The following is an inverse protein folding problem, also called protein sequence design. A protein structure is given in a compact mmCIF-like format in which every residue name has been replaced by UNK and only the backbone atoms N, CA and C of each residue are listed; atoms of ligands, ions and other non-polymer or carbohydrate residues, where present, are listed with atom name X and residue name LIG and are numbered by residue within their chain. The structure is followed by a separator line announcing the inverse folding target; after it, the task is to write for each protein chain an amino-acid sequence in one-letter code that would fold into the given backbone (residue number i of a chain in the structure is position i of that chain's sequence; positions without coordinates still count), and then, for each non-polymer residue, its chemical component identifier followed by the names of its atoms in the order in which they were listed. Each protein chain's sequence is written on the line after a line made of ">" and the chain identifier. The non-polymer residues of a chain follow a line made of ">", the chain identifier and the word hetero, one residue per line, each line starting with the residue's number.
data_IF_688438822995
#
_entry.id   IF_688438822995
#
_cell.length_a   1.000
_cell.length_b   1.000
_cell.length_c   1.000
_cell.angle_alpha   90.00
_cell.angle_beta   90.00
_cell.angle_gamma   90.00
#
_symmetry.space_group_name_H-M   'P 1'
#
loop_
_entity.id
_entity.type
_entity.pdbx_description
1 polymer ?
#
# COMPACT_ATOMS: atom_id res chain seq x y z
N UNK A 1 -18.00 -14.26 9.88
CA UNK A 1 -18.07 -12.71 9.24
C UNK A 1 -17.88 -11.44 10.38
N UNK A 2 -17.09 -11.27 10.64
CA UNK A 2 -16.81 -9.51 11.33
C UNK A 2 -17.06 -8.53 10.38
N UNK A 3 -18.05 -8.12 10.64
CA UNK A 3 -17.74 -5.97 10.04
C UNK A 3 -17.07 -5.47 10.97
N UNK A 4 -16.40 -5.24 10.60
CA UNK A 4 -15.27 -3.88 11.51
C UNK A 4 -15.38 -2.55 10.97
N UNK A 5 -16.28 -1.28 11.73
CA UNK A 5 -16.90 -0.20 10.86
C UNK A 5 -16.55 0.62 12.10
N UNK A 6 -16.97 2.14 11.72
CA UNK A 6 -17.02 3.04 12.15
C UNK A 6 -15.43 3.16 13.71
N UNK A 7 -15.01 3.19 13.23
CA UNK A 7 -13.82 3.24 13.65
C UNK A 7 -12.88 3.99 13.57
N UNK A 8 -11.99 5.25 14.16
CA UNK A 8 -11.09 6.18 14.65
C UNK A 8 -10.45 6.09 13.36
N UNK A 9 -9.29 7.22 12.84
CA UNK A 9 -7.91 6.86 12.32
C UNK A 9 -7.27 6.37 13.01
N UNK A 10 -6.91 6.72 14.72
CA UNK A 10 -5.97 5.77 15.12
C UNK A 10 -6.26 4.23 15.62
N UNK A 11 -7.50 3.32 15.71
CA UNK A 11 -7.81 2.59 15.71
C UNK A 11 -7.76 1.58 13.86
N UNK A 12 -8.42 2.21 13.27
CA UNK A 12 -7.50 1.33 11.98
C UNK A 12 -6.35 1.21 11.86
N UNK A 13 -5.61 2.45 11.85
CA UNK A 13 -4.10 2.61 12.25
C UNK A 13 -3.67 1.22 12.82
N UNK A 14 -3.78 1.40 14.07
CA UNK A 14 -3.36 0.27 15.34
C UNK A 14 -4.26 -1.26 14.26
N UNK A 15 -5.01 -1.45 13.85
CA UNK A 15 -5.64 -2.53 13.34
C UNK A 15 -4.73 -2.77 12.23
N UNK A 16 -4.59 -2.13 11.30
CA UNK A 16 -3.74 -2.12 10.16
C UNK A 16 -1.86 -3.11 10.47
N UNK A 17 -1.59 -1.95 11.60
CA UNK A 17 -0.03 -2.47 11.96
C UNK A 17 -0.16 -3.61 12.92
N UNK A 18 -1.40 -4.34 13.19
CA UNK A 18 -1.43 -5.82 13.61
C UNK A 18 -1.65 -6.63 12.49
N UNK A 19 -2.26 -6.12 11.50
CA UNK A 19 -2.70 -7.27 10.45
C UNK A 19 -1.45 -7.38 9.46
N UNK A 20 -1.29 -8.62 9.11
CA UNK A 20 0.05 -8.96 8.45
C UNK A 20 -0.70 -9.14 7.01
N UNK A 21 -1.26 -9.31 6.48
CA UNK A 21 -1.45 -9.01 4.85
C UNK A 21 -3.19 -8.70 5.06
N UNK A 22 -3.09 -7.54 3.66
CA UNK A 22 -4.44 -7.26 3.24
C UNK A 22 -4.56 -7.34 1.96
N UNK A 23 -6.17 -7.89 1.50
CA UNK A 23 -6.02 -8.10 0.36
C UNK A 23 -7.19 -7.27 0.22
N UNK A 24 -6.59 -6.42 -0.94
CA UNK A 24 -7.17 -5.07 -1.30
C UNK A 24 -7.62 -5.40 -3.14
N UNK A 25 -8.39 -5.44 -3.46
CA UNK A 25 -9.02 -5.76 -4.94
C UNK A 25 -9.38 -4.40 -5.21
N UNK A 26 -8.87 -3.72 -6.76
CA UNK A 26 -8.56 -2.56 -7.27
C UNK A 26 -9.15 -2.99 -9.02
N UNK A 27 -10.04 -2.38 -9.63
CA UNK A 27 -10.94 -3.19 -10.46
C UNK A 27 -9.73 -2.57 -11.71
N UNK A 28 -9.15 -1.31 -11.36
CA UNK A 28 -8.25 -0.49 -12.03
C UNK A 28 -6.85 -0.80 -12.14
N UNK A 29 -6.45 -1.63 -11.36
CA UNK A 29 -5.34 -1.54 -10.69
C UNK A 29 -4.81 -1.24 -9.57
N UNK A 30 -3.79 -1.11 -8.87
CA UNK A 30 -3.45 -0.94 -7.52
C UNK A 30 -2.30 0.09 -8.27
N UNK A 31 -2.68 1.90 -7.13
CA UNK A 31 -1.56 2.85 -7.63
C UNK A 31 -1.75 3.36 -6.56
N UNK A 32 -0.57 4.31 -6.04
CA UNK A 32 -0.32 5.47 -5.03
C UNK A 32 -1.44 6.40 -4.75
N UNK A 33 -2.40 6.53 -5.89
CA UNK A 33 -3.70 7.08 -5.93
C UNK A 33 -4.64 6.84 -4.83
N UNK A 34 -4.60 5.76 -4.36
CA UNK A 34 -5.30 4.30 -3.63
C UNK A 34 -5.03 5.16 -2.19
N UNK A 35 -5.23 5.64 -0.94
CA UNK A 35 -5.27 5.96 0.06
C UNK A 35 -5.17 4.83 0.73
N UNK A 36 -6.07 4.07 0.46
CA UNK A 36 -6.09 2.31 1.37
C UNK A 36 -5.12 1.63 1.28
N UNK A 37 -4.13 1.44 0.19
CA UNK A 37 -2.93 0.86 0.15
C UNK A 37 -1.60 1.67 0.27
N UNK A 38 -1.56 3.23 0.27
CA UNK A 38 -0.82 4.05 1.06
C UNK A 38 -0.68 3.16 2.34
N UNK A 39 -1.55 3.53 3.57
CA UNK A 39 -2.24 3.61 4.39
C UNK A 39 -1.74 2.00 4.88
N UNK A 40 -2.14 1.04 4.03
CA UNK A 40 -1.62 -0.90 4.25
C UNK A 40 -0.15 -0.79 4.25
N UNK A 41 0.44 -0.52 3.58
CA UNK A 41 2.14 -0.56 3.28
C UNK A 41 2.33 0.66 4.08
N UNK A 42 1.88 1.61 4.48
CA UNK A 42 2.76 2.63 5.83
C UNK A 42 2.81 1.73 6.90
N UNK A 43 1.42 1.30 7.23
CA UNK A 43 1.38 0.29 8.76
C UNK A 43 2.52 -1.00 8.59
N UNK A 44 2.94 -1.38 7.40
CA UNK A 44 3.47 -2.47 7.22
C UNK A 44 2.89 -3.60 6.94
N UNK A 45 1.87 -3.55 6.35
CA UNK A 45 0.96 -5.07 6.09
C UNK A 45 1.41 -5.03 4.42
N UNK A 46 1.72 -6.54 4.38
CA UNK A 46 1.78 -7.22 2.66
C UNK A 46 0.60 -7.00 2.29
N UNK A 47 0.68 -6.19 0.95
CA UNK A 47 -1.00 -6.36 0.13
C UNK A 47 -0.52 -7.02 -1.46
N UNK A 48 -1.77 -8.21 -0.87
CA UNK A 48 -2.28 -8.61 -2.31
C UNK A 48 -3.20 -8.12 -2.69
N UNK A 49 -3.25 -7.90 -4.37
CA UNK A 49 -4.03 -6.58 -5.12
C UNK A 49 -3.48 -7.10 -6.78
N UNK A 50 -4.70 -6.70 -7.42
CA UNK A 50 -4.82 -6.37 -8.88
C UNK A 50 -3.83 -5.94 -9.73
N UNK A 51 -3.47 -5.88 -10.61
CA UNK A 51 -2.62 -5.23 -11.36
C UNK A 51 -3.59 -4.87 -12.65
N UNK A 52 -3.62 -3.30 -13.07
CA UNK A 52 -4.62 -3.01 -14.65
C UNK A 52 -4.07 -1.48 -14.75
N UNK A 53 -4.65 -1.12 -15.54
CA UNK A 53 -4.37 0.07 -16.37
C UNK A 53 -3.52 1.25 -15.74
N UNK A 54 -4.18 1.48 -14.39
CA UNK A 54 -3.33 2.48 -13.19
C UNK A 54 -2.31 2.21 -12.27
N UNK A 55 -1.78 0.84 -12.95
CA UNK A 55 -0.88 0.07 -12.14
C UNK A 55 0.40 1.01 -12.63
N UNK A 56 1.44 1.57 -11.79
CA UNK A 56 2.51 2.39 -12.09
C UNK A 56 3.80 1.32 -12.13
N UNK A 57 4.87 1.40 -13.24
CA UNK A 57 5.77 0.60 -13.14
C UNK A 57 6.65 0.39 -11.80
N UNK A 58 7.11 -0.64 -11.33
CA UNK A 58 8.23 -0.84 -10.33
C UNK A 58 6.95 -0.97 -8.84
N UNK A 59 5.72 -1.38 -8.81
CA UNK A 59 4.87 -1.32 -7.67
C UNK A 59 4.84 -2.60 -7.44
N UNK A 60 4.94 -4.00 -8.38
CA UNK A 60 5.41 -5.62 -8.01
C UNK A 60 6.42 -5.32 -6.76
N UNK A 61 7.85 -4.46 -6.37
CA UNK A 61 8.55 -4.37 -5.64
C UNK A 61 8.07 -4.79 -4.07
N UNK A 62 6.70 -3.92 -4.06
CA UNK A 62 6.12 -3.82 -2.31
C UNK A 62 5.03 -4.38 -2.55
N UNK A 63 4.11 -4.90 -3.31
CA UNK A 63 2.98 -5.60 -3.42
C UNK A 63 2.79 -7.24 -4.13
N UNK A 64 2.51 -7.64 -3.86
CA UNK A 64 1.87 -9.09 -4.70
C UNK A 64 0.65 -8.83 -5.51
N UNK A 65 0.70 -9.01 -6.90
CA UNK A 65 -0.43 -9.20 -7.94
C UNK A 65 -0.88 -10.64 -8.21
N UNK A 66 -2.55 -10.69 -7.92
CA UNK A 66 -3.04 -11.53 -7.93
C UNK A 66 -4.12 -11.32 -9.11
N UNK A 67 -4.44 -12.31 -10.04
CA UNK A 67 -5.29 -12.52 -10.68
C UNK A 67 -6.76 -12.71 -10.21
N UNK A 68 -7.18 -13.38 -9.28
CA UNK A 68 -8.83 -13.43 -8.85
C UNK A 68 -7.89 -13.90 -7.26
N UNK A 69 -9.05 -14.43 -6.66
CA UNK A 69 -9.21 -14.80 -4.97
C UNK A 69 -8.28 -15.72 -4.95
N UNK A 70 -8.22 -16.54 -5.81
CA UNK A 70 -7.54 -18.56 -5.52
C UNK A 70 -5.92 -17.91 -5.23
N UNK A 71 -5.52 -16.98 -6.79
CA UNK A 71 -4.69 -16.57 -6.62
C UNK A 71 -3.91 -16.06 -5.40
N UNK A 72 -4.78 -15.14 -5.35
CA UNK A 72 -4.69 -14.27 -3.58
C UNK A 72 -3.99 -15.25 -2.65
N UNK A 73 -4.90 -16.25 -2.26
CA UNK A 73 -5.00 -17.09 -1.12
C UNK A 73 -3.44 -18.21 -1.17
N UNK A 74 -2.92 -18.43 -2.98
CA UNK A 74 -2.36 -18.85 -3.26
C UNK A 74 -0.56 -18.09 -3.24
N UNK A 75 -0.79 -16.63 -3.26
CA UNK A 75 0.33 -15.57 -2.98
C UNK A 75 0.33 -15.31 -1.80
N UNK A 76 -0.47 -15.31 -0.94
CA UNK A 76 -0.50 -15.77 0.68
C UNK A 76 -0.03 -16.57 1.22
N UNK A 77 -0.25 -17.93 1.13
CA UNK A 77 0.25 -19.07 1.04
C UNK A 77 2.35 -19.24 1.52
N UNK A 78 2.10 -18.76 0.03
CA UNK A 78 3.86 -18.62 -0.82
C UNK A 78 4.77 -17.96 0.70
N UNK A 79 3.91 -16.28 0.32
CA UNK A 79 4.82 -15.23 1.69
C UNK A 79 4.45 -16.26 3.06
N UNK A 80 3.54 -16.36 3.55
CA UNK A 80 3.80 -17.19 4.56
C UNK A 80 4.86 -18.54 4.79
N UNK A 81 5.12 -19.06 3.70
CA UNK A 81 5.90 -20.21 3.61
C UNK A 81 7.69 -19.49 3.45
N UNK A 82 7.85 -18.17 3.34
CA UNK A 82 9.10 -17.82 3.70
C UNK A 82 9.15 -16.44 4.29
N UNK A 83 9.19 -16.42 5.45
CA UNK A 83 9.07 -15.36 6.70
C UNK A 83 10.28 -14.34 5.92
N UNK A 84 11.30 -14.68 5.26
CA UNK A 84 12.47 -13.99 4.82
C UNK A 84 11.83 -12.77 3.90
N UNK A 85 11.12 -13.68 2.50
CA UNK A 85 10.74 -12.37 1.59
C UNK A 85 9.62 -11.78 2.23
N UNK A 86 8.47 -12.05 3.22
CA UNK A 86 7.47 -11.78 3.78
C UNK A 86 8.06 -10.23 4.70
N UNK A 87 8.84 -10.29 5.37
CA UNK A 87 9.84 -9.08 5.98
C UNK A 87 10.08 -8.35 5.03
N UNK A 88 10.93 -9.11 4.02
CA UNK A 88 11.86 -7.93 3.01
C UNK A 88 10.35 -7.26 1.93
N UNK A 89 9.58 -7.67 2.24
CA UNK A 89 8.25 -6.99 1.45
C UNK A 89 7.21 -5.98 2.12
N UNK A 90 7.44 -6.36 3.67
CA UNK A 90 6.62 -5.30 4.32
C UNK A 90 7.72 -4.02 4.55
N UNK A 91 9.00 -4.13 4.64
CA UNK A 91 10.10 -3.39 4.56
C UNK A 91 10.64 -2.35 3.77
N UNK A 92 10.02 -2.84 1.98
CA UNK A 92 9.60 -2.61 0.49
C UNK A 92 8.71 -1.35 1.02
N UNK A 93 7.50 -2.04 0.95
CA UNK A 93 5.84 -1.34 1.71
C UNK A 93 6.27 0.01 2.09
N UNK A 94 6.97 -0.12 3.38
CA UNK A 94 7.30 1.18 4.70
C UNK A 94 7.77 1.73 3.36
N UNK A 95 9.08 1.52 2.72
CA UNK A 95 10.07 2.58 2.61
C UNK A 95 9.33 3.41 1.12
N UNK A 96 8.32 2.25 0.41
CA UNK A 96 7.69 2.98 -0.66
C UNK A 96 6.82 3.91 -0.34
N UNK A 97 6.34 4.18 0.84
CA UNK A 97 5.12 5.40 1.11
C UNK A 97 6.02 6.54 1.69
N UNK A 98 7.42 6.40 2.57
CA UNK A 98 8.06 7.51 2.18
C UNK A 98 8.32 8.62 1.25
N UNK A 99 8.15 8.04 -0.17
CA UNK A 99 8.18 9.40 -1.36
C UNK A 99 6.32 10.10 -0.84
N UNK A 100 5.52 9.51 -0.38
CA UNK A 100 4.41 10.05 -0.47
C UNK A 100 3.88 10.46 0.66
N UNK A 101 4.69 10.76 1.83
CA UNK A 101 4.42 11.47 3.05
C UNK A 101 4.05 12.68 2.97
N UNK A 102 3.27 13.34 3.84
CA UNK A 102 3.02 15.02 4.20
C UNK A 102 3.64 15.44 3.62
N UNK A 103 5.21 15.35 4.20
CA UNK A 103 5.92 16.50 3.77
C UNK A 103 6.83 16.71 2.75
N UNK A 104 6.71 15.24 2.33
CA UNK A 104 6.99 15.14 0.88
C UNK A 104 6.32 15.61 -0.30
N UNK A 105 4.89 16.24 0.01
CA UNK A 105 4.26 16.08 -0.82
C UNK A 105 3.88 17.69 -0.70
N UNK A 106 3.81 18.58 0.54
CA UNK A 106 3.71 19.92 0.72
C UNK A 106 5.36 20.62 0.30
N UNK A 107 6.65 19.64 0.79
CA UNK A 107 7.30 20.80 0.20
C UNK A 107 7.76 20.75 -1.82
N UNK A 108 6.92 19.61 -1.94
CA UNK A 108 7.34 19.72 -3.64
C UNK A 108 6.01 20.74 -3.82
N UNK A 109 4.63 21.13 -3.09
CA UNK A 109 3.65 22.00 -3.39
C UNK A 109 4.29 23.17 -3.21
N UNK A 110 5.34 23.63 -2.45
CA UNK A 110 6.08 24.90 -2.15
C UNK A 110 6.61 25.35 -2.63
N UNK A 111 7.59 24.27 -3.47
CA UNK A 111 8.19 24.52 -4.84
C UNK A 111 7.73 24.76 -5.62
N UNK A 112 6.68 24.65 -6.19
CA UNK A 112 5.53 24.61 -7.28
C UNK A 112 5.33 26.26 -7.18
N UNK A 113 4.78 26.52 -5.60
CA UNK A 113 4.11 27.86 -5.38
C UNK A 113 5.26 29.08 -5.54
N UNK A 114 6.49 28.47 -5.34
CA UNK A 114 7.63 29.47 -5.42
C UNK A 114 8.22 29.72 -7.52
N UNK A 115 8.19 28.39 -7.65
CA UNK A 115 8.40 28.69 -9.25
C UNK A 115 6.89 29.58 -10.10
N UNK A 116 5.60 29.08 -9.27
CA UNK A 116 4.82 29.89 -10.02
C UNK A 116 4.39 31.54 -9.83
N UNK A 117 4.95 31.92 -8.30
CA UNK A 117 4.88 33.36 -8.05
C UNK A 117 5.78 33.90 -8.14
N UNK A 118 6.81 33.50 -8.19
CA UNK A 118 7.93 34.17 -8.66
C UNK A 118 8.15 34.57 -10.10
N UNK A 119 7.08 34.63 -10.87
CA UNK A 119 6.78 34.85 -11.89
C UNK A 119 6.16 37.06 -11.25
#
# INVERSE_FOLDING_TARGET
>A
MIWDLGRSDGEVAQRLAETGFLYLHYPDGASERRGTLLAALGNGAVVITSRGPQTPPGLESVVRFAADPADALAQLRALRADPTAEANLRRAGRNWVKRHSWDAIAAAHLELYARVAGR
#
